data_IF_171174870145
#
_entry.id   IF_171174870145
#
_cell.length_a   1.000
_cell.length_b   1.000
_cell.length_c   1.000
_cell.angle_alpha   90.00
_cell.angle_beta   90.00
_cell.angle_gamma   90.00
#
_symmetry.space_group_name_H-M   'P 1'
#
loop_
_entity.id
_entity.type
_entity.pdbx_description
1 polymer ?
#
# COMPACT_ATOMS: atom_id res chain seq x y z
N UNK A 1 -4.70 0.76 -11.44
CA UNK A 1 -3.67 1.53 -12.22
C UNK A 1 -3.23 0.80 -13.89
N UNK A 2 -3.97 1.07 -15.06
CA UNK A 2 -3.80 0.81 -15.95
C UNK A 2 -2.42 1.11 -16.13
N UNK A 3 -1.78 0.55 -17.64
CA UNK A 3 0.15 1.07 -18.06
C UNK A 3 -0.54 2.35 -18.29
N UNK A 4 -1.23 3.31 -18.95
CA UNK A 4 -1.12 4.55 -19.52
C UNK A 4 -1.15 5.67 -18.00
N UNK A 5 -1.29 5.03 -17.41
CA UNK A 5 -0.79 5.91 -15.94
C UNK A 5 0.50 6.28 -14.95
N UNK A 6 1.21 4.89 -15.44
CA UNK A 6 2.69 5.18 -15.28
C UNK A 6 3.47 5.34 -16.14
N UNK A 7 4.76 6.15 -16.09
CA UNK A 7 5.70 6.39 -16.37
C UNK A 7 6.71 6.18 -16.08
N UNK A 8 7.65 5.27 -16.57
CA UNK A 8 8.96 4.43 -16.23
C UNK A 8 10.04 5.97 -16.48
N UNK A 9 11.37 5.48 -15.59
CA UNK A 9 12.45 6.14 -16.03
C UNK A 9 12.85 5.72 -17.45
N UNK A 10 13.91 7.10 -17.72
CA UNK A 10 14.45 6.69 -18.79
C UNK A 10 16.20 5.84 -18.20
N UNK A 11 16.51 4.98 -18.87
CA UNK A 11 17.72 4.74 -18.89
C UNK A 11 17.57 2.96 -18.38
N UNK A 12 18.25 1.95 -17.34
CA UNK A 12 18.29 0.83 -17.06
C UNK A 12 16.98 0.55 -16.77
N UNK A 13 16.33 1.26 -16.74
CA UNK A 13 14.82 1.25 -16.53
C UNK A 13 14.14 0.08 -15.00
N UNK A 14 14.90 0.99 -13.65
CA UNK A 14 14.64 0.48 -13.01
C UNK A 14 13.55 1.05 -12.11
N UNK A 15 13.13 2.03 -12.09
CA UNK A 15 12.20 3.00 -11.08
C UNK A 15 10.90 3.42 -12.14
N UNK A 16 9.65 3.64 -11.32
CA UNK A 16 8.77 4.63 -11.53
C UNK A 16 8.92 5.76 -11.63
N UNK A 17 9.12 6.73 -12.79
CA UNK A 17 9.51 8.57 -12.72
C UNK A 17 8.13 9.00 -12.26
N UNK A 18 6.94 8.38 -12.63
CA UNK A 18 5.61 8.91 -12.72
C UNK A 18 4.54 8.26 -12.70
N UNK A 19 3.36 8.59 -11.77
CA UNK A 19 1.91 7.94 -11.46
C UNK A 19 1.43 9.48 -11.69
N UNK A 20 0.21 9.25 -12.61
CA UNK A 20 -0.87 9.67 -12.85
C UNK A 20 -1.85 9.48 -11.87
N UNK A 21 -2.60 10.91 -11.02
CA UNK A 21 -3.44 10.73 -10.44
C UNK A 21 -3.65 12.44 -10.28
N UNK A 22 -5.28 12.98 -9.44
CA UNK A 22 -5.59 14.50 -9.71
C UNK A 22 -4.94 14.89 -7.96
N UNK A 23 -5.39 13.76 -7.43
CA UNK A 23 -5.43 13.82 -5.42
C UNK A 23 -3.93 14.25 -5.42
N UNK A 24 -3.19 14.86 -5.69
CA UNK A 24 -2.08 15.85 -5.34
C UNK A 24 -1.88 17.32 -5.01
N UNK A 25 -1.72 17.04 -3.62
CA UNK A 25 -1.01 19.08 -3.41
C UNK A 25 -0.87 19.15 -2.19
N UNK A 26 0.23 19.93 -2.14
CA UNK A 26 0.97 20.25 -0.78
C UNK A 26 -0.27 20.44 1.06
N UNK A 27 -1.24 20.26 0.45
CA UNK A 27 -2.43 20.32 1.32
C UNK A 27 -2.30 19.32 2.03
N UNK A 28 -1.97 18.15 1.45
CA UNK A 28 -2.52 16.62 1.82
C UNK A 28 -0.98 16.30 2.64
N UNK A 29 0.11 16.94 2.44
CA UNK A 29 1.56 16.23 2.94
C UNK A 29 0.66 16.32 4.62
N UNK A 30 1.43 15.64 5.69
CA UNK A 30 1.26 15.52 6.89
C UNK A 30 2.04 16.57 7.25
N UNK A 31 1.68 17.37 8.53
CA UNK A 31 2.59 18.25 8.92
C UNK A 31 4.23 17.78 9.40
N UNK A 32 4.38 16.80 10.12
CA UNK A 32 5.42 16.00 10.63
C UNK A 32 6.79 16.19 9.31
N UNK A 33 6.23 14.97 8.03
CA UNK A 33 7.37 15.58 6.81
C UNK A 33 7.51 17.30 6.89
N UNK A 34 6.46 17.56 6.59
CA UNK A 34 7.12 19.41 6.70
C UNK A 34 8.01 19.94 7.22
N UNK A 35 7.99 19.72 8.45
CA UNK A 35 8.76 19.65 9.68
C UNK A 35 9.84 18.98 9.27
N UNK A 36 10.44 17.87 9.15
CA UNK A 36 11.60 17.31 8.82
C UNK A 36 12.25 17.66 7.64
N UNK A 37 11.59 18.19 6.64
CA UNK A 37 12.13 18.50 5.44
C UNK A 37 12.60 20.35 5.50
N UNK A 38 11.96 21.30 6.81
CA UNK A 38 12.47 22.59 7.57
C UNK A 38 13.68 22.14 8.01
N UNK A 39 13.52 20.73 9.16
CA UNK A 39 14.64 20.60 9.84
C UNK A 39 16.07 20.68 8.88
N UNK A 40 15.86 20.07 7.79
CA UNK A 40 17.28 19.91 6.68
C UNK A 40 17.43 21.46 6.43
N UNK A 41 17.30 22.82 6.43
CA UNK A 41 17.02 23.83 5.85
C UNK A 41 16.69 23.88 4.53
N UNK A 42 15.42 22.70 4.34
CA UNK A 42 14.61 22.88 2.74
C UNK A 42 12.92 23.44 2.97
N UNK A 43 12.29 23.69 2.28
CA UNK A 43 10.86 24.15 2.26
C UNK A 43 10.55 22.72 0.64
N UNK A 44 9.28 22.16 1.15
CA UNK A 44 8.05 21.76 0.24
C UNK A 44 6.98 22.96 -0.31
N UNK A 45 7.73 22.37 -1.88
CA UNK A 45 6.83 23.13 -2.45
C UNK A 45 5.96 22.38 -3.39
N UNK A 46 5.54 22.90 -4.46
CA UNK A 46 4.58 22.23 -5.47
C UNK A 46 5.46 22.54 -6.67
N UNK A 47 6.52 21.47 -7.17
CA UNK A 47 7.18 22.01 -8.09
C UNK A 47 6.70 21.25 -9.36
N UNK A 48 5.39 20.54 -9.34
CA UNK A 48 4.91 19.51 -10.43
C UNK A 48 5.30 20.42 -11.63
N UNK A 49 5.21 20.16 -12.97
CA UNK A 49 5.54 20.88 -14.34
C UNK A 49 4.25 19.85 -14.94
N UNK A 50 3.40 19.22 -14.38
CA UNK A 50 1.97 18.32 -15.15
C UNK A 50 1.25 17.80 -13.63
N UNK A 51 -0.12 19.04 -13.48
CA UNK A 51 -0.55 18.54 -12.01
C UNK A 51 -1.41 17.13 -12.16
N UNK A 52 -1.66 16.75 -13.37
CA UNK A 52 -2.29 15.04 -13.22
C UNK A 52 -1.13 14.03 -13.25
N UNK A 53 0.49 14.65 -12.93
CA UNK A 53 1.49 13.85 -12.47
C UNK A 53 1.72 14.00 -11.29
N UNK A 54 2.38 12.44 -10.83
CA UNK A 54 3.52 12.69 -9.68
C UNK A 54 4.57 12.51 -9.84
N UNK A 55 5.55 12.90 -9.57
CA UNK A 55 7.15 12.82 -10.09
C UNK A 55 7.89 12.58 -9.48
N UNK A 56 9.03 12.11 -9.51
CA UNK A 56 10.13 12.36 -8.55
C UNK A 56 10.27 13.82 -8.40
N UNK A 57 11.16 14.14 -7.11
CA UNK A 57 11.23 15.57 -6.77
C UNK A 57 9.87 16.88 -7.09
N UNK A 58 9.04 16.41 -7.08
CA UNK A 58 8.00 17.32 -7.27
C UNK A 58 7.21 17.91 -6.40
N UNK A 59 7.92 17.42 -4.74
CA UNK A 59 7.56 18.27 -3.56
C UNK A 59 8.93 18.45 -2.41
N UNK A 60 10.08 18.13 -2.95
CA UNK A 60 11.18 18.33 -2.33
C UNK A 60 12.43 17.37 -3.12
N UNK A 61 13.66 17.88 -3.71
CA UNK A 61 14.91 16.95 -4.47
C UNK A 61 15.07 16.01 -4.19
N UNK A 62 14.36 14.90 -2.66
CA UNK A 62 14.65 13.88 -2.66
C UNK A 62 13.57 13.36 -2.52
N UNK A 63 11.97 13.54 -3.27
CA UNK A 63 11.28 13.08 -2.90
C UNK A 63 10.87 12.08 -4.27
N UNK A 64 10.11 10.88 -4.39
CA UNK A 64 9.87 10.48 -5.20
C UNK A 64 9.35 8.80 -5.08
N UNK A 65 9.27 7.64 -5.64
CA UNK A 65 8.61 6.76 -5.53
C UNK A 65 9.38 5.56 -5.30
N UNK A 66 8.94 4.73 -4.14
CA UNK A 66 9.77 3.69 -3.66
C UNK A 66 9.12 2.45 -3.97
N UNK A 67 9.71 1.74 -4.37
CA UNK A 67 9.12 0.33 -4.47
C UNK A 67 9.26 -0.44 -3.61
N UNK A 68 8.38 -1.56 -3.04
CA UNK A 68 8.72 -2.50 -1.72
C UNK A 68 7.94 -3.88 -2.01
N UNK A 69 8.79 -4.53 -1.44
CA UNK A 69 8.43 -6.24 -1.63
C UNK A 69 7.78 -6.88 0.10
N UNK A 70 6.51 -7.08 0.02
CA UNK A 70 5.78 -7.09 1.33
C UNK A 70 6.30 -5.90 1.76
N UNK A 71 7.16 -6.07 3.03
CA UNK A 71 7.17 -4.82 3.75
C UNK A 71 8.45 -4.12 4.28
N UNK A 72 9.30 -4.29 2.46
CA UNK A 72 10.62 -3.89 2.75
C UNK A 72 11.01 -3.44 1.40
N UNK A 73 12.14 -2.64 1.68
CA UNK A 73 12.72 -1.64 0.11
C UNK A 73 13.68 -2.59 -0.20
N UNK A 74 14.02 -3.07 -1.34
CA UNK A 74 14.61 -4.44 -1.70
C UNK A 74 15.93 -3.33 -2.01
N UNK A 75 17.25 -3.92 -2.06
CA UNK A 75 18.51 -3.21 -2.57
C UNK A 75 18.44 -3.43 -3.71
N UNK A 76 17.66 -4.15 -4.57
CA UNK A 76 17.12 -4.01 -6.13
C UNK A 76 16.19 -3.44 -6.68
N UNK A 77 16.69 -2.78 -8.27
CA UNK A 77 15.27 -2.19 -8.57
C UNK A 77 14.25 -3.38 -9.17
N UNK A 78 12.91 -2.32 -9.76
CA UNK A 78 12.09 -3.34 -9.89
C UNK A 78 12.06 -4.73 -11.29
N UNK A 79 13.06 -4.14 -12.03
CA UNK A 79 13.43 -5.01 -13.41
C UNK A 79 14.11 -6.64 -13.21
N UNK A 80 14.78 -6.25 -11.62
CA UNK A 80 15.82 -7.58 -11.35
C UNK A 80 14.65 -8.70 -10.16
N UNK A 81 13.42 -8.03 -10.09
CA UNK A 81 12.38 -8.60 -9.47
C UNK A 81 11.34 -9.68 -10.37
N UNK A 82 11.39 -11.05 -10.57
CA UNK A 82 10.35 -11.74 -10.93
C UNK A 82 9.22 -11.81 -9.95
N UNK A 83 7.98 -10.91 -9.95
CA UNK A 83 6.62 -11.69 -9.00
C UNK A 83 6.65 -12.99 -8.70
N UNK A 84 6.05 -14.01 -7.59
CA UNK A 84 5.69 -14.88 -7.38
C UNK A 84 3.96 -14.60 -7.05
N UNK A 85 3.33 -16.19 -6.95
CA UNK A 85 2.10 -16.02 -6.01
C UNK A 85 1.96 -15.56 -4.87
N UNK A 86 1.20 -14.76 -4.21
CA UNK A 86 1.13 -14.05 -3.03
C UNK A 86 1.89 -12.96 -3.19
N UNK A 87 2.79 -12.62 -3.95
CA UNK A 87 3.47 -11.13 -3.40
C UNK A 87 2.61 -10.07 -3.33
N UNK A 88 2.73 -9.16 -2.17
CA UNK A 88 2.72 -7.62 -2.40
C UNK A 88 3.56 -7.20 -2.81
N UNK A 89 3.54 -6.03 -3.85
CA UNK A 89 4.06 -5.27 -4.13
C UNK A 89 3.24 -3.88 -4.21
N UNK A 90 4.23 -2.46 -3.60
CA UNK A 90 3.93 -1.15 -3.33
C UNK A 90 4.93 -0.26 -3.99
N UNK A 91 4.22 0.83 -4.76
CA UNK A 91 4.80 1.95 -4.97
C UNK A 91 4.24 2.93 -4.37
N UNK A 92 4.87 3.35 -3.21
CA UNK A 92 4.64 4.64 -2.20
C UNK A 92 5.87 5.62 -2.66
N UNK A 93 4.61 6.77 -2.06
CA UNK A 93 5.85 8.22 -2.94
C UNK A 93 6.50 8.33 -1.27
N UNK A 94 7.23 8.89 -0.88
CA UNK A 94 8.47 9.24 -0.12
C UNK A 94 8.74 10.59 -0.38
N UNK A 95 9.06 11.84 0.40
CA UNK A 95 9.19 13.13 0.44
C UNK A 95 10.74 13.04 1.14
N UNK A 96 10.99 12.77 1.96
CA UNK A 96 11.80 12.74 2.97
C UNK A 96 12.80 11.78 3.24
N UNK A 97 13.44 11.63 3.50
CA UNK A 97 14.91 10.51 4.13
C UNK A 97 14.40 8.95 3.33
N UNK A 98 13.94 8.94 1.87
CA UNK A 98 14.09 7.60 1.29
C UNK A 98 13.29 6.72 1.87
N UNK A 99 11.93 6.91 2.64
CA UNK A 99 11.15 6.60 2.78
C UNK A 99 10.86 6.41 4.68
N UNK A 100 12.06 7.23 5.53
CA UNK A 100 12.13 7.62 6.58
C UNK A 100 10.34 8.43 6.96
N UNK A 101 10.15 9.23 6.33
CA UNK A 101 8.42 9.67 5.80
C UNK A 101 7.22 8.66 6.21
N UNK A 102 7.56 7.57 5.56
CA UNK A 102 6.32 6.38 5.06
C UNK A 102 6.56 5.06 5.97
N UNK A 103 7.81 5.57 6.74
CA UNK A 103 7.75 4.59 8.01
C UNK A 103 9.03 3.25 8.37
N UNK A 104 10.23 3.82 7.17
CA UNK A 104 10.68 2.96 6.94
C UNK A 104 12.44 3.74 7.86
N UNK A 105 13.13 2.80 8.41
CA UNK A 105 14.76 3.02 9.12
C UNK A 105 15.42 3.22 7.83
N UNK A 106 15.67 4.30 7.37
CA UNK A 106 16.79 4.12 6.20
C UNK A 106 18.14 5.23 6.92
N UNK A 107 18.15 4.91 7.92
CA UNK A 107 19.75 5.76 8.91
C UNK A 107 20.75 4.91 8.42
N UNK A 108 21.07 3.85 7.71
CA UNK A 108 21.80 2.94 7.27
C UNK A 108 22.84 3.91 5.93
N UNK A 109 21.49 5.08 5.07
CA UNK A 109 22.20 5.82 3.96
C UNK A 109 22.22 7.54 4.52
N UNK A 110 22.50 7.56 5.81
CA UNK A 110 22.49 9.06 5.70
C UNK A 110 23.49 9.62 5.43
N UNK A 111 24.83 9.06 4.96
CA UNK A 111 25.16 10.16 3.84
C UNK A 111 24.89 10.75 2.72
N UNK A 112 23.76 10.05 2.25
CA UNK A 112 22.37 10.43 1.21
C UNK A 112 21.70 11.27 1.45
N UNK A 113 21.09 11.36 2.99
CA UNK A 113 19.61 11.71 3.66
C UNK A 113 19.49 10.82 4.24
N UNK A 114 19.26 9.99 3.85
CA UNK A 114 18.69 8.68 4.69
C UNK A 114 18.57 9.18 6.41
N UNK A 115 17.65 8.79 7.01
CA UNK A 115 17.31 9.19 8.51
C UNK A 115 16.64 7.75 9.28
N UNK A 116 16.32 8.01 10.35
CA UNK A 116 15.83 7.23 11.29
C UNK A 116 13.94 7.47 11.10
N UNK A 117 13.40 6.39 10.88
CA UNK A 117 11.35 6.50 10.53
C UNK A 117 10.95 7.61 11.57
N UNK A 118 10.67 8.41 11.03
CA UNK A 118 9.44 9.30 11.72
C UNK A 118 8.30 9.02 12.16
N UNK A 119 7.64 7.83 11.32
CA UNK A 119 6.55 7.65 12.28
C UNK A 119 6.96 5.90 12.24
N UNK A 120 5.83 4.90 13.65
CA UNK A 120 6.25 3.60 14.05
C UNK A 120 6.01 2.66 12.32
N UNK A 121 6.92 2.04 12.58
CA UNK A 121 7.28 0.95 11.36
C UNK A 121 5.93 0.36 11.18
N UNK A 122 4.88 -0.19 10.27
CA UNK A 122 3.87 -0.96 10.22
C UNK A 122 3.46 -1.85 8.89
N UNK A 123 3.64 -3.09 9.55
CA UNK A 123 3.37 -4.03 8.02
C UNK A 123 2.02 -3.82 7.60
N UNK A 124 2.16 -3.86 6.33
CA UNK A 124 0.53 -3.48 5.85
C UNK A 124 0.41 -4.63 4.70
N UNK A 125 1.59 -5.44 4.88
CA UNK A 125 1.49 -6.95 4.19
C UNK A 125 0.13 -7.80 3.89
N UNK A 126 -0.61 -8.15 4.81
CA UNK A 126 -1.72 -8.68 5.30
C UNK A 126 -2.75 -8.02 4.88
N UNK A 127 -2.91 -7.02 5.56
CA UNK A 127 -4.59 -5.97 5.04
C UNK A 127 -4.22 -6.11 3.52
N UNK A 128 -3.76 -5.33 2.72
CA UNK A 128 -3.42 -5.47 1.24
C UNK A 128 -4.38 -6.70 0.46
N UNK A 129 -3.50 -8.15 1.02
CA UNK A 129 -3.49 -9.52 0.60
C UNK A 129 -5.05 -9.17 0.89
N UNK A 130 -5.71 -9.34 1.88
CA UNK A 130 -7.20 -9.35 2.38
C UNK A 130 -7.82 -8.53 1.41
N UNK A 131 -7.70 -7.25 1.09
CA UNK A 131 -8.20 -6.63 0.55
C UNK A 131 -8.37 -6.72 -0.47
N UNK A 132 -7.64 -7.27 -1.33
CA UNK A 132 -7.33 -8.05 -2.80
C UNK A 132 -8.38 -9.54 -2.88
N UNK A 133 -8.12 -10.03 -1.84
CA UNK A 133 -9.50 -11.14 -1.51
C UNK A 133 -10.62 -10.78 -1.52
N UNK A 134 -11.40 -10.08 -0.98
CA UNK A 134 -12.37 -9.25 -0.54
C UNK A 134 -13.03 -8.74 -2.22
N UNK A 135 -12.11 -7.90 -2.47
CA UNK A 135 -12.15 -7.42 -4.21
C UNK A 135 -12.70 -8.74 -4.88
N UNK A 136 -11.97 -9.94 -4.78
CA UNK A 136 -11.89 -10.76 -5.56
C UNK A 136 -13.77 -11.72 -5.24
N UNK A 137 -13.52 -11.87 -4.09
CA UNK A 137 -15.19 -12.27 -4.01
C UNK A 137 -16.14 -11.23 -3.96
N UNK A 138 -16.28 -10.15 -4.17
CA UNK A 138 -17.15 -8.81 -4.47
C UNK A 138 -17.40 -7.85 -3.64
N UNK A 139 -16.62 -7.80 -2.64
CA UNK A 139 -17.18 -6.91 -1.57
C UNK A 139 -16.59 -5.83 -1.42
N UNK A 140 -15.93 -4.85 -2.83
CA UNK A 140 -15.64 -3.81 -2.79
C UNK A 140 -16.25 -2.55 -2.49
N UNK A 141 -17.46 -2.67 -2.77
CA UNK A 141 -18.79 -1.67 -2.57
C UNK A 141 -19.31 -1.79 -0.67
N UNK A 142 -18.49 -3.02 0.54
CA UNK A 142 -18.87 -3.19 1.66
C UNK A 142 -18.22 -2.05 2.38
N UNK A 143 -18.83 -1.95 3.55
CA UNK A 143 -18.53 -1.23 4.91
C UNK A 143 -17.65 -1.47 5.32
N UNK A 144 -17.13 -2.90 5.58
CA UNK A 144 -15.58 -3.55 5.77
C UNK A 144 -14.06 -2.96 4.95
N UNK A 145 -14.88 -3.85 3.49
CA UNK A 145 -13.61 -3.29 2.27
C UNK A 145 -13.53 -1.55 2.33
N UNK A 146 -14.32 -0.80 2.85
CA UNK A 146 -14.10 0.83 2.52
C UNK A 146 -13.55 1.31 3.85
N UNK A 147 -13.84 0.44 4.99
CA UNK A 147 -12.93 0.95 6.32
C UNK A 147 -11.95 0.32 6.41
N UNK A 148 -11.27 -0.95 5.69
CA UNK A 148 -10.02 -1.32 5.77
C UNK A 148 -9.07 -0.35 4.83
N UNK A 149 -9.70 -0.10 4.17
CA UNK A 149 -8.93 0.67 2.71
C UNK A 149 -8.36 2.05 3.40
N UNK A 150 -9.58 2.58 4.21
CA UNK A 150 -9.44 3.96 5.03
C UNK A 150 -7.88 3.59 5.49
N UNK A 151 -8.23 2.14 6.54
CA UNK A 151 -7.05 2.10 7.81
C UNK A 151 -5.69 1.59 6.96
N UNK A 152 -5.51 0.49 6.16
CA UNK A 152 -5.05 0.64 4.96
C UNK A 152 -4.15 1.94 4.77
N UNK A 153 -4.45 3.16 4.27
CA UNK A 153 -4.18 4.51 3.29
C UNK A 153 -4.04 4.99 4.40
N UNK A 154 -4.31 5.25 5.90
CA UNK A 154 -3.73 6.01 6.57
C UNK A 154 -2.42 5.73 7.38
N UNK A 155 -1.40 6.53 7.19
CA UNK A 155 -0.28 6.65 7.69
C UNK A 155 0.35 6.61 9.57
N UNK A 156 -0.93 7.15 9.99
CA UNK A 156 -0.72 7.30 11.68
C UNK A 156 -1.63 6.08 11.70
N UNK A 157 -2.07 4.80 11.00
CA UNK A 157 -2.71 3.64 11.64
C UNK A 157 -1.32 3.10 12.22
N UNK A 158 -1.95 2.02 13.11
CA UNK A 158 -1.13 1.32 14.12
C UNK A 158 -1.37 -0.55 13.76
N UNK A 159 -0.41 -1.21 13.93
CA UNK A 159 -0.42 -2.41 13.59
C UNK A 159 -1.75 -3.27 14.39
N UNK A 160 -1.89 -2.68 15.61
CA UNK A 160 -3.45 -3.22 15.79
C UNK A 160 -4.31 -2.74 15.39
N UNK A 161 -4.52 -1.25 14.62
CA UNK A 161 -5.84 -0.61 14.19
C UNK A 161 -5.32 -1.95 13.02
N UNK A 162 -4.55 -2.50 11.88
CA UNK A 162 -4.72 -2.78 10.99
C UNK A 162 -4.96 -4.38 11.13
N UNK A 163 -4.34 -5.06 11.83
CA UNK A 163 -4.65 -6.00 12.25
C UNK A 163 -6.04 -6.54 12.83
N UNK A 164 -6.66 -5.33 12.97
CA UNK A 164 -7.86 -5.76 13.66
C UNK A 164 -9.01 -5.39 12.41
N UNK A 165 -8.82 -4.96 11.14
CA UNK A 165 -9.62 -4.85 9.93
C UNK A 165 -9.04 -5.65 9.27
N UNK A 166 -8.10 -6.09 9.01
CA UNK A 166 -8.39 -7.72 8.77
C UNK A 166 -9.08 -8.64 9.21
N UNK A 167 -8.67 -8.79 10.76
CA UNK A 167 -9.67 -9.77 11.39
C UNK A 167 -11.50 -9.59 11.02
N UNK A 168 -12.21 -8.26 10.87
CA UNK A 168 -13.50 -7.86 10.27
C UNK A 168 -13.63 -8.51 8.79
N UNK A 169 -12.62 -7.95 8.00
CA UNK A 169 -12.87 -7.76 6.58
C UNK A 169 -12.60 -9.58 6.22
N UNK A 170 -11.40 -9.84 6.63
CA UNK A 170 -12.08 -11.44 6.81
C UNK A 170 -13.32 -12.35 6.79
N UNK A 171 -13.94 -11.80 8.24
CA UNK A 171 -15.09 -12.76 8.67
C UNK A 171 -16.04 -12.46 7.49
N UNK A 172 -16.27 -11.24 6.77
CA UNK A 172 -17.10 -10.32 5.59
C UNK A 172 -17.00 -11.33 4.13
N UNK A 173 -15.54 -11.54 3.92
CA UNK A 173 -15.26 -12.69 3.34
C UNK A 173 -15.34 -13.86 3.37
N UNK A 174 -15.42 -14.72 4.61
CA UNK A 174 -16.28 -15.65 5.04
C UNK A 174 -17.76 -15.85 5.20
N UNK A 175 -18.27 -14.83 5.48
CA UNK A 175 -19.93 -14.95 5.33
C UNK A 175 -20.33 -14.76 3.26
N UNK A 176 -19.53 -14.12 2.88
CA UNK A 176 -19.93 -14.34 1.31
C UNK A 176 -19.40 -15.93 0.82
N UNK A 177 -18.46 -16.28 1.24
CA UNK A 177 -17.35 -17.53 0.60
C UNK A 177 -18.52 -18.84 1.35
N UNK A 178 -19.13 -19.05 2.23
CA UNK A 178 -20.04 -19.66 3.04
C UNK A 178 -20.93 -19.89 3.00
N UNK A 179 -21.99 -21.07 2.40
CA UNK A 179 -22.88 -21.14 1.73
C UNK A 179 -23.94 -21.99 2.84
N UNK A 180 -24.78 -22.06 3.38
CA UNK A 180 -24.90 -23.24 4.43
C UNK A 180 -26.84 -23.47 3.29
N UNK A 181 -26.85 -25.11 3.54
CA UNK A 181 -28.24 -25.34 2.98
C UNK A 181 -28.54 -26.51 3.42
N UNK A 182 -29.59 -26.62 4.28
CA UNK A 182 -29.93 -27.62 4.55
C UNK A 182 -29.23 -27.93 6.36
N UNK A 183 -28.45 -29.32 5.42
CA UNK A 183 -28.02 -30.10 6.49
C UNK A 183 -26.62 -29.67 6.14
N UNK A 184 -26.03 -28.65 4.94
CA UNK A 184 -24.75 -29.49 4.42
C UNK A 184 -24.08 -27.95 4.29
N UNK A 185 -22.86 -27.45 4.55
CA UNK A 185 -22.20 -26.33 4.30
C UNK A 185 -21.05 -26.21 3.29
N UNK A 186 -21.46 -25.21 2.23
CA UNK A 186 -20.34 -25.67 1.19
C UNK A 186 -19.65 -23.92 0.83
N UNK A 187 -18.72 -23.80 0.03
CA UNK A 187 -17.64 -23.50 0.16
C UNK A 187 -18.00 -22.76 -1.54
N UNK A 188 -18.38 -21.21 -1.71
CA UNK A 188 -17.92 -21.05 -3.13
C UNK A 188 -16.85 -20.52 -3.43
N UNK A 189 -16.22 -21.11 -4.40
CA UNK A 189 -14.96 -20.65 -5.27
C UNK A 189 -15.23 -20.56 -6.75
N UNK A 190 -14.06 -20.02 -7.44
CA UNK A 190 -14.52 -19.33 -9.04
C UNK A 190 -15.08 -20.91 -9.85
N UNK A 191 -14.86 -22.19 -9.34
CA UNK A 191 -15.45 -23.43 -10.20
C UNK A 191 -16.10 -24.06 -9.67
N UNK A 192 -17.31 -22.61 -8.92
CA UNK A 192 -18.65 -23.77 -8.02
C UNK A 192 -18.78 -23.78 -6.71
N UNK A 193 -19.58 -24.53 -6.19
CA UNK A 193 -19.72 -24.91 -4.83
C UNK A 193 -18.92 -26.03 -4.74
N UNK A 194 -18.16 -25.93 -3.04
CA UNK A 194 -17.37 -27.13 -2.68
C UNK A 194 -18.16 -27.44 -1.23
N UNK A 195 -18.66 -28.78 -1.16
CA UNK A 195 -18.86 -29.46 0.08
C UNK A 195 -17.69 -29.00 1.60
N UNK A 196 -17.93 -28.24 2.30
CA UNK A 196 -17.31 -28.04 3.41
C UNK A 196 -17.53 -28.56 4.76
N UNK A 197 -18.38 -28.64 5.24
CA UNK A 197 -18.64 -30.18 6.41
C UNK A 197 -20.54 -30.72 6.06
N UNK A 198 -21.02 -31.75 6.95
CA UNK A 198 -22.14 -31.86 7.05
C UNK A 198 -22.07 -30.87 8.41
N UNK A 199 -23.31 -30.12 8.74
CA UNK A 199 -24.44 -30.02 10.14
C UNK A 199 -24.44 -31.12 10.73
N UNK A 200 -23.59 -31.32 12.07
CA UNK A 200 -24.11 -32.39 12.86
C UNK A 200 -25.62 -32.02 13.63
N UNK A 201 -26.62 -32.73 13.19
CA UNK A 201 -27.67 -32.44 14.12
C UNK A 201 -27.45 -33.63 15.45
N UNK A 202 -27.27 -33.00 16.34
CA UNK A 202 -27.25 -33.43 17.79
C UNK A 202 -28.90 -33.26 18.23
#
# INVERSE_FOLDING_TARGET
LGSENINMGSGTGSYISSIADDGFGTENIPQFIIDAVISKGHEVDDLREDEAWLSGMDYYAMSGWNFTVGNQIPSYGINDYVPEDGDVLRWQYTIVGYGADIGYDTSYMAEWGGMASLIPETDRTEIISVLSEAYAVGLKESEEYTDALKICSDLSATQSELDKACSVLNKAIESETIIEVSDFIFEKTENGLILKELKNNS
#
